data_IF_904033536834
#
_entry.id   IF_904033536834
#
_cell.length_a   1.000
_cell.length_b   1.000
_cell.length_c   1.000
_cell.angle_alpha   90.00
_cell.angle_beta   90.00
_cell.angle_gamma   90.00
#
_symmetry.space_group_name_H-M   'P 1'
#
loop_
_entity.id
_entity.type
_entity.pdbx_description
1 polymer ?
#
# COMPACT_ATOMS: atom_id res chain seq x y z
N UNK A 1 -4.77 -22.54 5.21
CA UNK A 1 -3.74 -23.43 5.51
C UNK A 1 -2.63 -23.81 4.52
N UNK A 2 -1.34 -23.98 5.40
CA UNK A 2 -0.06 -24.25 4.84
C UNK A 2 -0.61 -25.80 4.29
N UNK A 3 -0.57 -25.96 3.01
CA UNK A 3 -0.54 -27.64 2.46
C UNK A 3 0.68 -28.38 2.37
N UNK A 4 1.89 -27.69 1.88
CA UNK A 4 2.98 -27.95 1.33
C UNK A 4 4.09 -26.99 1.90
N UNK A 5 5.23 -27.69 2.35
CA UNK A 5 6.56 -27.00 2.46
C UNK A 5 7.32 -26.16 1.04
N UNK A 6 6.73 -25.28 0.80
CA UNK A 6 7.43 -24.64 -0.51
C UNK A 6 7.19 -22.95 -0.13
N UNK A 7 7.93 -22.21 -1.04
CA UNK A 7 7.99 -20.45 -0.86
C UNK A 7 6.92 -20.04 -1.54
N UNK A 8 6.54 -18.68 -1.18
CA UNK A 8 5.54 -17.84 -1.76
C UNK A 8 6.14 -16.63 -1.69
N UNK A 9 5.79 -15.80 -2.61
CA UNK A 9 6.02 -14.18 -2.57
C UNK A 9 4.39 -13.75 -1.60
N UNK A 10 4.51 -12.97 -1.29
CA UNK A 10 3.21 -12.21 -0.54
C UNK A 10 3.57 -10.91 -0.27
N UNK A 11 2.46 -10.05 0.24
CA UNK A 11 2.77 -8.35 0.66
C UNK A 11 2.47 -9.07 1.97
N UNK A 12 2.89 -8.03 3.30
CA UNK A 12 3.05 -7.76 4.69
C UNK A 12 1.33 -7.75 5.28
N UNK A 13 0.83 -7.13 4.49
CA UNK A 13 -0.19 -7.35 5.27
C UNK A 13 -1.17 -8.82 4.80
N UNK A 14 -1.15 -9.18 4.23
CA UNK A 14 -1.52 -10.61 3.63
C UNK A 14 -1.07 -11.50 4.65
N UNK A 15 0.68 -11.63 4.49
CA UNK A 15 0.78 -12.41 5.45
C UNK A 15 0.45 -12.28 7.08
N UNK A 16 0.69 -11.35 7.39
CA UNK A 16 -0.19 -10.39 9.26
C UNK A 16 -1.27 -10.97 9.44
N UNK A 17 -2.43 -10.87 8.60
CA UNK A 17 -3.81 -11.16 8.64
C UNK A 17 -3.94 -13.09 8.20
N UNK A 18 -2.73 -13.13 7.96
CA UNK A 18 -3.07 -15.04 7.59
C UNK A 18 -2.72 -15.67 9.00
N UNK A 19 -3.77 -16.27 9.65
CA UNK A 19 -3.77 -16.51 10.69
C UNK A 19 -3.45 -18.32 10.57
N UNK A 20 -3.23 -19.14 9.80
CA UNK A 20 -2.58 -20.50 9.41
C UNK A 20 -1.30 -20.34 9.02
N UNK A 21 0.09 -20.39 9.78
CA UNK A 21 0.48 -19.83 9.24
C UNK A 21 1.84 -21.15 9.01
N UNK A 22 1.55 -22.08 9.80
CA UNK A 22 2.03 -23.71 9.87
C UNK A 22 3.71 -23.34 10.51
N UNK A 23 4.28 -23.94 10.29
CA UNK A 23 6.24 -23.93 10.14
C UNK A 23 6.47 -22.65 9.39
N UNK A 24 5.70 -21.80 8.43
CA UNK A 24 6.21 -21.17 7.51
C UNK A 24 6.44 -19.32 8.28
N UNK A 25 7.54 -19.28 7.83
CA UNK A 25 8.15 -17.76 8.34
C UNK A 25 8.58 -16.96 6.94
N UNK A 26 9.23 -15.92 7.40
CA UNK A 26 9.59 -14.81 6.36
C UNK A 26 10.96 -14.96 6.46
N UNK A 27 11.24 -15.44 4.68
CA UNK A 27 13.14 -15.83 4.85
C UNK A 27 13.84 -15.05 4.32
N UNK A 28 12.94 -14.18 3.55
CA UNK A 28 13.44 -12.31 3.10
C UNK A 28 12.46 -11.29 2.95
N UNK A 29 12.82 -10.58 3.53
CA UNK A 29 12.44 -8.70 3.96
C UNK A 29 13.41 -8.06 3.69
N UNK A 30 12.87 -6.18 2.95
CA UNK A 30 13.81 -5.77 3.11
C UNK A 30 14.44 -5.13 2.09
N UNK A 31 14.23 -5.77 0.64
CA UNK A 31 15.11 -6.02 -0.09
C UNK A 31 14.27 -4.58 -0.86
N UNK A 32 14.91 -3.49 -1.59
CA UNK A 32 14.76 -2.62 -2.37
C UNK A 32 13.55 -2.80 -3.62
N UNK A 33 13.91 -3.95 -3.96
CA UNK A 33 13.09 -4.47 -5.46
C UNK A 33 11.89 -5.31 -4.49
N UNK A 34 11.78 -5.20 -3.24
CA UNK A 34 10.26 -5.24 -2.92
C UNK A 34 9.14 -4.41 -2.35
N UNK A 35 9.77 -3.23 -2.21
CA UNK A 35 9.24 -2.10 -2.48
C UNK A 35 7.38 -1.90 -3.03
N UNK A 36 6.55 -1.71 -2.63
CA UNK A 36 5.50 -1.88 -3.16
C UNK A 36 5.08 -0.24 -3.03
N UNK A 37 5.35 0.31 -4.12
CA UNK A 37 5.00 2.33 -4.52
C UNK A 37 4.10 2.00 -4.75
N UNK A 38 3.03 3.00 -4.20
CA UNK A 38 1.98 3.51 -4.33
C UNK A 38 1.56 4.76 -4.88
N UNK A 39 0.84 5.54 -5.76
CA UNK A 39 1.05 6.75 -6.46
C UNK A 39 -0.29 6.86 -6.55
N UNK A 40 -0.87 8.08 -6.52
CA UNK A 40 -2.10 8.66 -7.12
C UNK A 40 -1.86 9.84 -8.00
N UNK A 41 -2.93 9.83 -8.71
CA UNK A 41 -3.22 10.34 -10.29
C UNK A 41 -4.54 11.21 -10.32
N UNK A 42 -4.21 12.79 -10.66
CA UNK A 42 -5.58 13.64 -10.74
C UNK A 42 -6.41 13.47 -12.09
N UNK A 43 -7.59 12.70 -12.10
CA UNK A 43 -8.02 13.13 -13.24
C UNK A 43 -7.76 14.74 -14.00
N UNK A 44 -7.40 13.93 -15.31
CA UNK A 44 -7.18 15.37 -16.57
C UNK A 44 -9.04 15.89 -16.57
N UNK A 45 -9.12 17.36 -15.97
CA UNK A 45 -10.06 17.98 -15.64
C UNK A 45 -10.64 18.56 -18.05
N UNK A 46 -9.37 18.93 -17.86
CA UNK A 46 -9.64 18.80 -20.15
C UNK A 46 -10.18 17.83 -20.76
N UNK A 47 -10.16 16.75 -20.38
CA UNK A 47 -10.73 15.43 -20.55
C UNK A 47 -12.23 15.11 -19.98
N UNK A 48 -12.11 15.54 -18.57
CA UNK A 48 -13.47 14.92 -17.74
C UNK A 48 -14.00 16.42 -17.38
N UNK A 49 -14.76 17.12 -17.70
CA UNK A 49 -14.99 18.07 -17.51
C UNK A 49 -15.80 18.90 -15.59
N UNK A 50 -16.41 17.83 -15.60
CA UNK A 50 -16.88 17.31 -14.33
C UNK A 50 -16.67 16.94 -13.05
N UNK A 51 -15.12 16.63 -13.36
CA UNK A 51 -14.26 16.36 -12.10
C UNK A 51 -13.86 17.22 -10.93
N UNK A 52 -14.03 17.09 -10.13
CA UNK A 52 -13.86 17.51 -9.02
C UNK A 52 -12.06 17.74 -8.81
N UNK A 53 -11.61 18.69 -9.99
CA UNK A 53 -10.26 18.73 -10.27
C UNK A 53 -9.62 19.55 -8.90
N UNK A 54 -10.31 20.65 -7.66
CA UNK A 54 -9.61 21.18 -6.67
C UNK A 54 -9.29 20.18 -5.79
N UNK A 55 -10.28 19.55 -5.51
CA UNK A 55 -10.62 18.63 -4.10
C UNK A 55 -10.06 17.57 -4.08
N UNK A 56 -9.77 17.18 -6.15
CA UNK A 56 -8.78 16.24 -5.56
C UNK A 56 -7.03 16.21 -5.75
N UNK A 57 -6.84 17.16 -6.10
CA UNK A 57 -5.66 18.25 -5.90
C UNK A 57 -5.17 18.43 -4.24
N UNK A 58 -6.22 19.05 -3.50
CA UNK A 58 -6.65 19.37 -2.21
C UNK A 58 -5.91 17.78 -1.77
N UNK A 59 -6.58 17.04 -1.88
CA UNK A 59 -6.42 15.31 -1.75
C UNK A 59 -4.85 14.87 -1.61
N UNK A 60 -4.20 15.20 -3.01
CA UNK A 60 -2.55 14.86 -3.19
C UNK A 60 -1.88 15.53 -2.55
N UNK A 61 -2.50 16.84 -2.35
CA UNK A 61 -1.14 17.50 -1.24
C UNK A 61 -1.08 17.29 0.23
N UNK A 62 -2.41 17.25 0.53
CA UNK A 62 -2.38 16.54 1.81
C UNK A 62 -1.47 15.17 2.06
N UNK A 63 -1.76 13.98 1.28
CA UNK A 63 -1.39 12.80 0.85
C UNK A 63 0.31 13.15 1.00
N UNK A 64 0.65 13.70 0.06
CA UNK A 64 2.16 13.95 0.21
C UNK A 64 2.63 15.00 1.06
N UNK A 65 2.01 15.44 1.90
CA UNK A 65 2.52 16.53 3.02
C UNK A 65 2.96 15.63 4.02
N UNK A 66 3.03 16.46 5.00
CA UNK A 66 3.66 16.25 6.66
C UNK A 66 2.68 15.65 7.45
N UNK A 67 1.00 16.37 7.36
CA UNK A 67 0.11 15.52 7.80
C UNK A 67 -0.56 14.28 7.71
N UNK A 68 -0.53 13.74 5.98
CA UNK A 68 -0.89 12.94 5.33
C UNK A 68 0.20 11.78 5.52
N UNK A 69 1.50 11.84 5.77
CA UNK A 69 3.06 10.85 5.48
C UNK A 69 2.60 10.47 7.12
N UNK A 70 2.74 11.55 7.85
CA UNK A 70 2.76 11.08 9.30
C UNK A 70 1.11 9.79 9.74
N UNK A 71 -0.01 10.70 9.09
CA UNK A 71 -1.05 9.52 9.17
C UNK A 71 -0.69 8.13 8.95
N UNK A 72 -0.44 8.23 7.68
CA UNK A 72 -0.07 6.95 7.05
C UNK A 72 1.00 6.04 7.74
N UNK A 73 2.47 6.71 8.29
CA UNK A 73 3.29 6.19 8.98
C UNK A 73 3.03 5.76 10.26
N UNK A 74 1.89 6.34 10.75
CA UNK A 74 1.28 5.84 12.26
C UNK A 74 0.15 4.71 12.29
N UNK A 75 -0.18 4.24 11.53
CA UNK A 75 -1.74 3.59 10.61
C UNK A 75 -1.08 2.16 11.40
N UNK A 76 -1.58 1.50 12.21
CA UNK A 76 -1.65 0.45 12.74
C UNK A 76 -3.23 -0.92 12.74
N UNK A 77 -2.97 -1.92 12.17
CA UNK A 77 -3.98 -2.98 12.08
C UNK A 77 -3.64 -4.01 13.32
#
# INVERSE_FOLDING_TARGET
>A
ATAMGAYALTDRATWIAFANKGSQRIAVEGDPALFNQYGVIAVNPARCPNVKAEPAQAFIDWLLGEAGQNAIGAYRR
#
